data_IF_580466915832
#
_entry.id   IF_580466915832
#
_cell.length_a   1.000
_cell.length_b   1.000
_cell.length_c   1.000
_cell.angle_alpha   90.00
_cell.angle_beta   90.00
_cell.angle_gamma   90.00
#
_symmetry.space_group_name_H-M   'P 1'
#
loop_
_entity.id
_entity.type
_entity.pdbx_description
1 polymer ?
#
# COMPACT_ATOMS: atom_id res chain seq x y z
N UNK A 1 -16.30 15.79 -12.83
CA UNK A 1 -16.09 14.35 -12.57
C UNK A 1 -14.62 14.78 -10.96
N UNK A 2 -14.64 14.21 -10.65
CA UNK A 2 -13.43 14.35 -9.48
C UNK A 2 -12.99 12.69 -9.57
N UNK A 3 -11.81 12.44 -9.81
CA UNK A 3 -10.56 10.97 -9.74
C UNK A 3 -9.78 11.53 -8.61
N UNK A 4 -9.81 10.99 -7.25
CA UNK A 4 -9.19 11.20 -6.19
C UNK A 4 -8.38 10.39 -6.07
N UNK A 5 -7.19 10.46 -4.83
CA UNK A 5 -6.75 8.89 -4.52
C UNK A 5 -7.25 8.79 -2.55
N UNK A 6 -8.12 7.96 -2.39
CA UNK A 6 -8.87 7.39 -1.33
C UNK A 6 -7.61 7.85 0.10
N UNK A 7 -6.68 7.22 -0.08
CA UNK A 7 -5.76 7.26 0.72
C UNK A 7 -4.92 8.52 1.54
N UNK A 8 -5.48 9.25 0.68
CA UNK A 8 -5.08 10.71 1.51
C UNK A 8 -6.12 11.31 2.09
N UNK A 9 -6.87 10.98 2.49
CA UNK A 9 -8.31 11.04 3.20
C UNK A 9 -8.18 9.92 4.09
N UNK A 10 -7.59 8.88 4.38
CA UNK A 10 -7.48 7.91 5.64
C UNK A 10 -6.75 8.96 6.23
N UNK A 11 -7.29 9.05 7.84
CA UNK A 11 -7.23 10.22 9.32
C UNK A 11 -5.88 9.41 9.65
N UNK A 12 -4.94 7.86 9.35
CA UNK A 12 -3.91 7.93 9.79
C UNK A 12 -3.04 8.49 9.05
N UNK A 13 -2.90 8.43 7.35
CA UNK A 13 -2.76 9.21 6.26
C UNK A 13 -2.29 10.66 6.39
N UNK A 14 -3.70 11.05 6.67
CA UNK A 14 -3.46 13.03 6.91
C UNK A 14 -2.53 13.10 8.28
N UNK A 15 -2.71 12.37 9.25
CA UNK A 15 -2.12 12.65 10.51
C UNK A 15 -0.68 12.58 10.51
N UNK A 16 -0.39 11.53 9.43
CA UNK A 16 1.27 11.30 9.09
C UNK A 16 1.54 12.47 8.43
N UNK A 17 0.84 12.80 7.37
CA UNK A 17 1.04 13.85 6.74
C UNK A 17 0.97 15.06 7.74
N UNK A 18 0.26 15.25 8.54
CA UNK A 18 0.13 16.61 9.34
C UNK A 18 1.67 17.03 10.21
N UNK A 19 2.25 15.39 10.83
CA UNK A 19 3.05 15.08 11.42
C UNK A 19 4.17 15.72 10.76
N UNK A 20 4.53 15.75 9.38
CA UNK A 20 5.34 15.62 8.69
C UNK A 20 5.52 17.37 8.09
N UNK A 21 4.79 17.75 7.94
CA UNK A 21 4.58 19.08 7.57
C UNK A 21 4.71 19.89 9.17
N UNK A 22 4.66 19.33 9.90
CA UNK A 22 5.00 19.93 11.40
C UNK A 22 6.67 19.95 11.89
N UNK A 23 7.43 18.89 11.07
CA UNK A 23 8.65 18.93 11.15
C UNK A 23 8.76 17.68 12.20
N UNK A 24 8.15 16.82 12.84
CA UNK A 24 8.31 16.30 13.51
C UNK A 24 9.26 14.92 13.31
N UNK A 25 9.42 14.43 12.36
CA UNK A 25 10.55 13.35 12.02
C UNK A 25 11.83 14.28 11.09
N UNK A 26 11.97 15.41 11.25
CA UNK A 26 13.18 16.27 9.98
C UNK A 26 12.39 16.39 8.84
N UNK A 27 13.53 16.08 7.38
CA UNK A 27 13.10 16.11 6.49
C UNK A 27 13.07 14.37 6.35
N UNK A 28 11.58 13.93 5.50
CA UNK A 28 11.52 12.77 5.19
C UNK A 28 12.45 12.03 3.71
N UNK A 29 13.34 11.63 3.58
CA UNK A 29 14.10 10.88 2.56
C UNK A 29 13.88 9.43 2.06
N UNK A 30 13.18 8.42 2.51
CA UNK A 30 12.86 7.34 2.51
C UNK A 30 11.29 6.96 2.85
N UNK A 31 10.48 6.15 1.81
CA UNK A 31 9.63 5.64 1.96
C UNK A 31 9.51 4.32 1.77
N UNK A 32 8.47 3.31 2.07
CA UNK A 32 8.83 2.15 2.22
C UNK A 32 7.32 1.81 2.19
N UNK A 33 6.56 1.51 1.15
CA UNK A 33 5.36 0.66 0.95
C UNK A 33 5.07 -0.86 0.64
N UNK A 34 3.99 -0.94 1.24
CA UNK A 34 3.57 -2.30 1.28
C UNK A 34 2.05 -2.60 1.03
N UNK A 35 1.46 -3.12 -0.05
CA UNK A 35 0.44 -3.18 -0.49
C UNK A 35 0.02 -4.35 -1.25
N UNK A 36 -0.94 -5.52 0.14
CA UNK A 36 -0.89 -7.00 -0.70
C UNK A 36 -2.45 -7.02 -0.59
N UNK A 37 -3.22 -7.55 -1.85
CA UNK A 37 -4.93 -8.05 -1.66
C UNK A 37 -4.72 -9.23 -1.19
N UNK A 38 -5.78 -9.41 -0.46
CA UNK A 38 -5.92 -11.03 -0.21
C UNK A 38 -5.96 -11.84 -1.29
N UNK A 39 -5.47 -13.47 -0.52
CA UNK A 39 -5.53 -14.36 -1.27
C UNK A 39 -6.99 -15.29 -1.59
N UNK A 40 -7.67 -14.82 -0.74
CA UNK A 40 -9.33 -15.17 -0.85
C UNK A 40 -9.88 -14.36 -2.25
N UNK A 41 -9.28 -13.21 -2.70
CA UNK A 41 -9.69 -12.18 -4.09
C UNK A 41 -9.06 -12.95 -5.59
N UNK A 42 -8.42 -13.67 -5.38
CA UNK A 42 -7.00 -13.89 -5.97
C UNK A 42 -7.62 -14.42 -7.50
N UNK A 43 -8.89 -14.92 -7.61
CA UNK A 43 -9.90 -15.31 -8.72
C UNK A 43 -10.33 -13.96 -9.69
N UNK A 44 -10.49 -13.35 -8.72
CA UNK A 44 -11.53 -11.65 -8.99
C UNK A 44 -9.78 -10.57 -9.43
N UNK A 45 -9.20 -11.08 -8.84
CA UNK A 45 -8.04 -10.16 -9.73
C UNK A 45 -7.58 -11.08 -10.66
N UNK A 46 -7.58 -11.98 -11.19
CA UNK A 46 -6.63 -12.80 -12.39
C UNK A 46 -7.92 -11.88 -13.15
N UNK A 47 -8.96 -12.38 -13.26
CA UNK A 47 -10.45 -11.98 -14.06
C UNK A 47 -9.50 -10.44 -14.58
N UNK A 48 -9.54 -9.33 -13.57
CA UNK A 48 -9.66 -7.91 -13.77
C UNK A 48 -8.38 -7.60 -14.02
N UNK A 49 -7.07 -8.39 -14.02
CA UNK A 49 -5.82 -8.09 -14.59
C UNK A 49 -6.26 -7.81 -16.30
N UNK A 50 -7.16 -8.62 -16.88
CA UNK A 50 -7.17 -8.45 -18.11
C UNK A 50 -7.32 -7.02 -19.03
N UNK A 51 -7.59 -6.33 -17.90
CA UNK A 51 -8.52 -4.99 -18.45
C UNK A 51 -8.11 -3.49 -17.16
N UNK A 52 -7.15 -4.16 -16.50
CA UNK A 52 -7.31 -3.58 -15.29
C UNK A 52 -5.36 -2.48 -15.90
N UNK A 53 -4.54 -2.62 -16.35
CA UNK A 53 -3.19 -2.11 -16.98
C UNK A 53 -2.34 -2.66 -16.10
N UNK A 54 -2.48 -3.72 -15.29
CA UNK A 54 -1.51 -4.51 -14.65
C UNK A 54 -1.54 -3.90 -13.09
N UNK A 55 -0.44 -4.89 -12.02
CA UNK A 55 -0.67 -4.53 -10.94
C UNK A 55 -0.27 -3.58 -10.66
N UNK A 56 1.18 -2.19 -11.30
CA UNK A 56 1.58 -1.82 -10.69
C UNK A 56 0.57 0.13 -11.32
N UNK A 57 -0.15 -0.20 -12.24
CA UNK A 57 -1.13 0.94 -12.46
C UNK A 57 -2.39 0.58 -11.40
N UNK A 58 -3.54 -0.50 -11.56
CA UNK A 58 -3.77 -0.87 -10.57
C UNK A 58 -4.06 -0.80 -8.94
N UNK A 59 -3.41 -1.96 -8.24
CA UNK A 59 -2.90 -1.88 -7.07
C UNK A 59 -2.08 -0.71 -6.55
N UNK A 60 -0.45 -0.55 -7.37
CA UNK A 60 0.38 -0.07 -6.69
C UNK A 60 0.47 1.43 -6.85
N UNK A 61 -0.48 2.31 -7.58
CA UNK A 61 -0.78 3.77 -8.05
C UNK A 61 -0.64 4.46 -6.57
N UNK A 62 -1.86 3.98 -5.85
CA UNK A 62 -2.31 4.16 -4.22
C UNK A 62 -0.79 4.31 -3.64
N UNK A 63 0.26 3.41 -3.49
CA UNK A 63 1.09 3.69 -2.62
C UNK A 63 2.26 4.58 -3.46
N UNK A 64 2.41 4.22 -4.88
CA UNK A 64 3.39 5.55 -5.77
C UNK A 64 2.87 7.19 -5.74
N UNK A 65 1.37 7.39 -5.02
CA UNK A 65 0.65 8.47 -5.12
C UNK A 65 1.41 9.20 -3.45
N UNK A 66 1.22 7.93 -2.35
CA UNK A 66 1.39 8.38 -1.05
C UNK A 66 2.83 8.41 -1.16
N UNK A 67 4.01 7.73 -1.90
CA UNK A 67 5.21 8.42 -1.85
C UNK A 67 5.70 9.35 -2.36
N UNK A 68 4.61 10.02 -3.69
CA UNK A 68 4.59 11.56 -4.15
C UNK A 68 4.33 12.30 -2.88
N UNK A 69 3.67 12.18 -2.42
CA UNK A 69 2.60 13.05 -1.66
C UNK A 69 3.60 13.31 -0.18
N UNK A 70 4.16 12.11 0.29
CA UNK A 70 5.29 12.80 1.57
C UNK A 70 6.40 13.10 1.07
N UNK A 71 7.37 12.53 -0.04
CA UNK A 71 8.41 12.95 -0.65
C UNK A 71 8.40 14.41 -1.30
N UNK A 72 7.64 14.72 -1.65
CA UNK A 72 7.28 16.36 -2.55
C UNK A 72 8.31 16.29 -3.58
N UNK A 73 8.57 15.40 -4.04
CA UNK A 73 9.34 15.40 -5.41
C UNK A 73 8.82 13.97 -6.56
N UNK A 74 9.25 14.21 -7.54
CA UNK A 74 8.63 13.58 -8.83
C UNK A 74 10.15 12.46 -8.94
N UNK A 75 9.72 11.36 -9.64
CA UNK A 75 10.12 9.91 -9.97
C UNK A 75 10.74 10.68 -11.15
N UNK A 76 12.53 10.06 -11.13
CA UNK A 76 13.32 10.05 -12.32
C UNK A 76 13.86 8.81 -12.26
N UNK A 77 14.08 7.60 -11.41
CA UNK A 77 14.05 6.59 -12.31
C UNK A 77 13.33 5.07 -11.60
N UNK A 78 13.11 5.09 -12.07
CA UNK A 78 12.50 2.92 -11.87
C UNK A 78 13.45 1.94 -11.97
N UNK A 79 13.55 1.29 -10.76
CA UNK A 79 13.75 -0.39 -11.27
C UNK A 79 12.89 -1.12 -10.46
N UNK A 80 12.32 -2.52 -11.57
CA UNK A 80 10.79 -3.00 -11.23
C UNK A 80 10.92 -4.40 -11.45
N UNK A 81 10.45 -5.36 -10.55
CA UNK A 81 10.63 -6.49 -11.35
C UNK A 81 9.29 -7.38 -10.41
N UNK A 82 8.68 -8.53 -11.42
CA UNK A 82 7.50 -8.80 -10.76
C UNK A 82 7.96 -10.52 -10.68
N UNK A 83 6.66 -11.35 -10.53
CA UNK A 83 6.80 -12.55 -10.40
C UNK A 83 5.35 -13.56 -10.63
N UNK A 84 5.07 -14.66 -11.00
CA UNK A 84 4.18 -15.41 -11.20
C UNK A 84 3.96 -16.80 -10.88
N UNK A 85 4.99 -16.51 -9.68
CA UNK A 85 5.20 -18.02 -9.22
C UNK A 85 3.94 -19.17 -8.24
N UNK A 86 3.10 -18.22 -7.88
CA UNK A 86 2.23 -19.22 -7.25
C UNK A 86 0.56 -19.22 -8.49
N UNK A 87 0.39 -17.93 -9.19
CA UNK A 87 -0.65 -17.80 -9.71
C UNK A 87 0.22 -17.25 -11.42
N UNK A 88 0.26 -19.15 -11.99
CA UNK A 88 1.46 -18.40 -13.18
C UNK A 88 -0.56 -17.24 -14.38
N UNK A 89 -1.44 -17.68 -14.20
CA UNK A 89 -2.30 -17.14 -14.99
C UNK A 89 -2.51 -15.61 -15.26
N UNK A 90 -1.87 -14.64 -14.06
CA UNK A 90 -1.31 -13.25 -14.09
C UNK A 90 -0.75 -13.44 -15.68
N UNK A 91 0.38 -14.15 -15.77
CA UNK A 91 1.27 -14.16 -17.11
C UNK A 91 0.59 -14.24 -18.22
N UNK A 92 -0.08 -14.91 -18.26
CA UNK A 92 -1.20 -14.96 -19.70
C UNK A 92 -2.21 -13.52 -20.01
N UNK A 93 -2.49 -12.89 -19.32
CA UNK A 93 -3.19 -12.03 -18.95
C UNK A 93 -1.76 -10.52 -19.07
N UNK A 94 -0.66 -10.50 -19.58
CA UNK A 94 0.57 -9.87 -19.19
C UNK A 94 1.07 -8.94 -17.44
N UNK A 95 0.32 -9.34 -16.62
CA UNK A 95 0.65 -8.71 -15.23
C UNK A 95 1.06 -9.74 -14.22
N UNK A 96 1.05 -9.54 -13.69
CA UNK A 96 2.24 -10.25 -12.60
C UNK A 96 1.19 -10.36 -11.36
N UNK A 97 1.27 -11.47 -10.68
CA UNK A 97 0.87 -11.56 -8.76
C UNK A 97 1.83 -10.66 -7.89
N UNK A 98 2.78 -10.65 -8.09
CA UNK A 98 3.85 -10.08 -6.95
C UNK A 98 4.52 -9.35 -7.69
N UNK A 99 4.68 -7.54 -7.28
CA UNK A 99 5.82 -6.80 -7.66
C UNK A 99 6.26 -6.07 -6.77
N UNK A 100 7.67 -5.63 -7.02
CA UNK A 100 8.29 -4.37 -6.31
C UNK A 100 9.09 -3.51 -7.41
N UNK A 101 9.47 -2.73 -6.64
CA UNK A 101 10.23 -1.74 -7.79
C UNK A 101 10.71 -0.84 -6.13
N UNK A 102 12.06 0.21 -7.13
CA UNK A 102 12.59 0.80 -6.70
C UNK A 102 12.74 2.09 -7.14
N UNK A 103 12.60 2.99 -6.57
CA UNK A 103 12.02 4.52 -7.02
C UNK A 103 12.83 5.85 -6.69
N UNK A 104 13.51 6.40 -7.57
CA UNK A 104 14.46 7.59 -7.35
C UNK A 104 14.03 8.86 -8.00
N UNK A 105 14.02 9.98 -6.53
CA UNK A 105 13.45 11.15 -7.00
C UNK A 105 14.22 12.22 -7.41
N UNK A 106 13.89 13.32 -7.83
CA UNK A 106 14.57 14.42 -8.38
C UNK A 106 15.06 15.12 -7.29
N UNK A 107 14.44 15.22 -5.96
CA UNK A 107 14.78 16.04 -5.26
C UNK A 107 15.82 14.75 -4.13
N UNK A 108 16.43 13.74 -4.93
CA UNK A 108 17.34 13.28 -4.18
C UNK A 108 16.69 12.27 -3.10
N UNK A 109 15.43 11.62 -2.48
CA UNK A 109 14.89 10.71 -2.23
C UNK A 109 14.88 9.44 -2.54
N UNK A 110 14.22 9.15 -2.02
CA UNK A 110 14.06 6.95 -2.42
C UNK A 110 12.97 6.68 -1.91
N UNK A 111 12.15 5.50 -2.89
CA UNK A 111 11.35 4.88 -2.22
C UNK A 111 11.33 3.11 -2.50
N UNK A 112 10.91 2.22 -1.89
CA UNK A 112 10.29 1.36 -1.61
C UNK A 112 9.30 0.40 -2.02
N UNK A 113 8.60 -0.35 -2.68
CA UNK A 113 7.48 -0.43 -3.28
C UNK A 113 7.45 -2.37 -3.24
N UNK A 114 6.44 -2.88 -2.42
CA UNK A 114 6.00 -4.00 -2.53
C UNK A 114 4.56 -4.58 -2.53
N UNK A 115 4.48 -4.94 -3.64
CA UNK A 115 2.68 -4.94 -4.54
C UNK A 115 2.16 -6.48 -4.36
N UNK A 116 1.10 -7.04 -3.91
CA UNK A 116 0.98 -8.53 -4.20
C UNK A 116 -0.67 -8.87 -4.11
N UNK A 117 -1.09 -9.95 -5.06
CA UNK A 117 -2.48 -9.78 -4.42
C UNK A 117 -2.56 -11.51 -4.04
N UNK A 118 -1.72 -11.95 -3.21
CA UNK A 118 -1.50 -13.82 -2.42
C UNK A 118 -1.68 -13.05 -0.93
N UNK A 119 -1.41 -12.27 -0.07
CA UNK A 119 -1.98 -12.28 1.40
C UNK A 119 -2.40 -13.15 1.63
N UNK A 120 -1.76 -14.79 2.46
CA UNK A 120 -2.52 -15.48 2.92
C UNK A 120 -3.43 -14.79 4.09
N UNK A 121 -2.57 -14.06 4.77
CA UNK A 121 -3.73 -13.19 6.48
C UNK A 121 -4.35 -12.12 5.90
N UNK A 122 -4.77 -11.92 4.89
CA UNK A 122 -6.17 -11.06 4.48
C UNK A 122 -5.03 -9.73 3.78
N UNK A 123 -5.99 -8.49 3.79
CA UNK A 123 -5.49 -7.10 3.47
C UNK A 123 -4.34 -6.77 4.69
N UNK A 124 -3.98 -6.26 3.37
CA UNK A 124 -2.25 -5.52 4.51
C UNK A 124 -1.85 -4.57 3.29
N UNK A 125 -2.04 -3.21 4.50
CA UNK A 125 -1.49 -1.97 3.65
C UNK A 125 -0.38 -1.04 4.96
N UNK A 126 0.73 -1.14 4.52
CA UNK A 126 2.00 -0.67 5.46
C UNK A 126 2.62 0.39 4.78
N UNK A 127 2.70 1.85 5.19
CA UNK A 127 3.87 2.81 4.80
C UNK A 127 4.29 3.46 5.96
N UNK A 128 5.76 3.00 5.74
CA UNK A 128 7.10 3.95 6.45
C UNK A 128 7.93 4.89 5.90
N UNK A 129 7.78 6.20 6.59
CA UNK A 129 8.38 6.95 6.54
C UNK A 129 9.50 7.37 7.23
N UNK A 130 11.09 7.55 6.59
CA UNK A 130 11.74 7.66 7.33
C UNK A 130 12.06 9.00 7.04
N UNK A 131 12.05 10.10 8.28
CA UNK A 131 12.65 11.01 8.25
C UNK A 131 14.68 11.19 8.67
N UNK A 132 15.30 12.72 8.54
CA UNK A 132 16.23 12.49 9.37
C UNK A 132 16.66 12.41 11.11
N UNK A 133 15.37 12.67 11.26
CA UNK A 133 15.21 12.99 13.17
C UNK A 133 14.16 11.78 13.92
N UNK A 134 13.37 11.30 12.43
CA UNK A 134 12.39 10.03 13.26
C UNK A 134 11.87 9.49 12.38
N UNK A 135 10.80 8.32 12.33
CA UNK A 135 10.10 7.80 10.93
C UNK A 135 8.77 7.65 11.77
N UNK A 136 7.72 7.75 11.21
CA UNK A 136 6.24 7.19 10.95
C UNK A 136 6.06 6.17 10.31
N UNK A 137 5.04 5.16 10.95
CA UNK A 137 4.52 3.97 10.44
C UNK A 137 2.87 3.58 10.63
N UNK A 138 2.55 4.30 9.09
CA UNK A 138 1.01 3.83 8.99
C UNK A 138 0.89 2.36 8.97
N UNK A 139 0.11 1.76 10.15
CA UNK A 139 0.83 0.77 10.50
C UNK A 139 -0.58 -0.48 9.39
N UNK A 140 0.63 -1.50 9.11
CA UNK A 140 0.11 -2.41 8.31
C UNK A 140 -0.86 -3.25 8.61
N UNK A 141 -1.08 -4.67 9.52
CA UNK A 141 -2.18 -5.39 9.04
C UNK A 141 -3.32 -4.75 10.22
N UNK A 142 -4.14 -4.28 9.32
CA UNK A 142 -5.61 -3.46 10.17
C UNK A 142 -6.28 -4.50 10.84
N UNK A 143 -6.62 -4.40 12.37
CA UNK A 143 -7.36 -4.82 13.21
C UNK A 143 -9.31 -4.63 12.65
N UNK A 144 -9.88 -5.90 12.61
CA UNK A 144 -11.14 -6.03 12.46
C UNK A 144 -11.78 -5.17 13.42
N UNK A 145 -11.59 -5.43 14.78
CA UNK A 145 -11.92 -4.90 16.09
C UNK A 145 -11.45 -4.71 16.93
N UNK A 146 -11.25 -4.92 18.51
CA UNK A 146 -10.51 -5.22 19.77
C UNK A 146 -10.89 -6.74 20.00
N UNK A 147 -11.65 -7.66 19.55
CA UNK A 147 -11.47 -8.89 20.06
C UNK A 147 -10.14 -9.88 19.62
N UNK A 148 -9.92 -10.18 20.89
CA UNK A 148 -9.06 -11.05 21.22
C UNK A 148 -9.20 -12.93 21.45
N UNK A 149 -8.93 -13.55 20.04
CA UNK A 149 -9.20 -14.85 20.47
C UNK A 149 -8.06 -16.17 21.46
N UNK A 150 -8.07 -16.81 22.56
CA UNK A 150 -6.53 -17.25 23.07
C UNK A 150 -7.39 -18.72 23.07
N UNK A 151 -5.84 -19.08 22.35
CA UNK A 151 -6.20 -20.95 22.08
C UNK A 151 -5.12 -21.30 22.10
N UNK A 152 -4.70 -22.53 21.57
CA UNK A 152 -3.81 -23.54 21.78
C UNK A 152 -2.76 -23.13 20.36
N UNK A 153 -3.09 -21.91 20.00
CA UNK A 153 -2.28 -21.41 18.88
C UNK A 153 -1.41 -20.20 19.10
N UNK A 154 -2.13 -19.32 20.33
CA UNK A 154 -1.75 -18.16 21.41
C UNK A 154 -2.69 -17.15 21.35
N UNK A 155 -2.17 -15.83 20.73
CA UNK A 155 -3.38 -15.19 21.01
C UNK A 155 -3.64 -14.50 19.58
N UNK A 156 -5.13 -14.55 19.35
CA UNK A 156 -4.79 -14.19 17.57
C UNK A 156 -5.83 -12.80 17.33
N UNK A 157 -5.94 -11.68 16.60
CA UNK A 157 -6.71 -10.79 16.57
C UNK A 157 -6.89 -10.78 15.19
N UNK A 158 -8.41 -11.00 14.67
CA UNK A 158 -9.15 -11.22 12.99
C UNK A 158 -8.56 -9.37 12.26
N UNK A 159 -8.21 -9.53 11.30
CA UNK A 159 -8.03 -8.58 10.49
C UNK A 159 -9.17 -8.28 9.59
N UNK A 160 -9.61 -7.04 8.51
CA UNK A 160 -10.22 -6.77 7.97
C UNK A 160 -9.83 -7.71 6.55
N UNK A 161 -11.02 -7.52 5.86
CA UNK A 161 -11.01 -8.79 5.17
C UNK A 161 -10.82 -8.20 3.63
N UNK A 162 -10.78 -6.58 3.45
CA UNK A 162 -10.87 -5.96 2.43
C UNK A 162 -10.44 -4.51 2.17
N UNK A 163 -9.90 -3.89 1.45
CA UNK A 163 -9.84 -2.69 1.11
C UNK A 163 -11.22 -1.42 1.22
N UNK A 164 -12.33 -2.15 1.00
CA UNK A 164 -13.59 -1.07 1.26
C UNK A 164 -13.86 -1.19 3.05
N UNK A 165 -13.52 -1.92 3.42
CA UNK A 165 -13.67 -1.85 5.27
C UNK A 165 -12.36 -1.57 5.65
N UNK A 166 -11.38 -1.78 5.31
CA UNK A 166 -9.86 -0.39 5.52
C UNK A 166 -10.09 0.79 4.99
N UNK A 167 -10.91 1.33 4.08
CA UNK A 167 -11.01 2.79 3.81
C UNK A 167 -12.11 3.36 3.99
N UNK A 168 -13.51 2.82 4.42
CA UNK A 168 -14.70 3.43 4.85
C UNK A 168 -14.81 4.41 4.97
N UNK A 169 -14.16 5.01 5.89
CA UNK A 169 -13.85 6.44 6.78
C UNK A 169 -13.30 7.46 5.50
N UNK A 170 -12.40 6.91 4.90
CA UNK A 170 -11.30 7.66 3.70
C UNK A 170 -12.44 8.07 2.12
N UNK A 171 -12.82 7.27 2.17
CA UNK A 171 -14.41 6.78 0.59
C UNK A 171 -15.04 8.19 1.31
N UNK A 172 -15.84 8.20 2.73
CA UNK A 172 -16.92 9.26 3.15
C UNK A 172 -15.75 10.67 2.98
N UNK A 173 -15.06 10.76 3.19
CA UNK A 173 -14.07 11.75 3.46
C UNK A 173 -13.57 12.73 1.87
N UNK A 174 -13.14 11.74 1.46
CA UNK A 174 -12.94 12.12 -0.35
C UNK A 174 -14.19 12.94 -0.96
N UNK A 175 -15.90 12.41 -0.92
CA UNK A 175 -16.71 12.86 -1.76
C UNK A 175 -16.97 14.81 -1.20
#
# INVERSE_FOLDING_TARGET
FFLGFMRRYDPSYADAKAQINAGRIGKPYLVKATGLDPEALVESCIKFSKTSGGIFIDAASHDIDLMRWFLGGEVTEVYAAGTNFKHPEFAENGDTETGMAMLKFDNGTVAFLHVGRTAPHGYHTETEIVGTEAHIRVAGVPWKDRVMVYDQYGARQEIVENFPQRFAEAYLLEM
#
